data_IF_149395346945
#
_entry.id   IF_149395346945
#
_cell.length_a   1.000
_cell.length_b   1.000
_cell.length_c   1.000
_cell.angle_alpha   90.00
_cell.angle_beta   90.00
_cell.angle_gamma   90.00
#
_symmetry.space_group_name_H-M   'P 1'
#
loop_
_entity.id
_entity.type
_entity.pdbx_description
1 polymer ?
#
# COMPACT_ATOMS: atom_id res chain seq x y z
N UNK A 1 16.60 4.46 34.21
CA UNK A 1 17.71 3.71 35.00
C UNK A 1 16.14 3.44 35.79
N UNK A 2 16.58 2.34 36.36
CA UNK A 2 16.14 1.28 38.02
C UNK A 2 16.81 1.91 39.07
N UNK A 3 16.33 3.26 39.35
CA UNK A 3 17.41 3.29 40.83
C UNK A 3 16.71 2.51 41.48
N UNK A 4 18.64 1.94 41.92
CA UNK A 4 18.04 1.18 43.29
C UNK A 4 18.31 1.29 44.03
N UNK A 5 16.38 1.64 44.68
CA UNK A 5 16.00 2.24 46.04
C UNK A 5 16.64 0.81 46.76
N UNK A 6 17.13 1.83 48.16
CA UNK A 6 17.58 1.17 49.48
C UNK A 6 16.75 -0.18 49.65
N UNK A 7 17.03 -1.60 49.43
CA UNK A 7 16.01 -2.31 49.98
C UNK A 7 16.03 -3.32 51.13
N UNK A 8 14.66 -3.09 52.13
CA UNK A 8 14.63 -3.49 53.52
C UNK A 8 13.87 -4.68 53.57
N UNK A 9 14.42 -5.90 53.08
CA UNK A 9 13.92 -6.84 53.10
C UNK A 9 13.72 -7.96 54.93
N UNK A 10 12.32 -8.04 55.02
CA UNK A 10 12.37 -8.23 56.73
C UNK A 10 13.02 -9.49 56.73
N UNK A 11 13.07 -10.46 55.96
CA UNK A 11 13.50 -11.81 55.99
C UNK A 11 12.95 -12.65 56.80
N UNK A 12 11.86 -12.32 56.98
CA UNK A 12 10.90 -13.42 58.58
C UNK A 12 11.07 -14.83 58.45
N UNK A 13 10.67 -15.24 56.85
CA UNK A 13 10.12 -16.76 56.47
C UNK A 13 12.12 -17.54 56.75
N UNK A 14 13.04 -16.87 57.25
CA UNK A 14 14.06 -17.41 57.12
C UNK A 14 14.82 -17.57 58.53
N UNK A 15 13.84 -17.38 59.62
CA UNK A 15 13.91 -16.68 60.91
C UNK A 15 14.04 -18.76 61.36
N UNK A 16 13.63 -19.85 60.73
CA UNK A 16 13.54 -21.09 60.80
C UNK A 16 15.10 -21.68 60.84
N UNK A 17 15.42 -20.70 60.18
CA UNK A 17 16.91 -21.16 59.57
C UNK A 17 18.19 -21.16 60.51
N UNK A 18 19.34 -22.48 60.56
CA UNK A 18 19.97 -22.12 61.22
C UNK A 18 20.61 -20.63 61.06
N UNK A 19 21.54 -19.83 61.90
CA UNK A 19 22.19 -18.68 61.88
C UNK A 19 22.87 -18.54 60.34
N UNK A 20 24.05 -19.13 60.15
CA UNK A 20 24.55 -19.54 59.50
C UNK A 20 24.03 -19.02 57.96
N UNK A 21 22.92 -20.42 57.89
CA UNK A 21 22.46 -20.62 56.53
C UNK A 21 21.08 -19.42 56.28
N UNK A 22 20.60 -18.63 57.71
CA UNK A 22 19.83 -17.43 57.10
C UNK A 22 20.65 -16.23 56.81
N UNK A 23 22.03 -16.66 57.32
CA UNK A 23 22.92 -14.98 56.66
C UNK A 23 23.31 -15.24 55.23
N UNK A 24 23.67 -16.60 54.74
CA UNK A 24 24.15 -17.27 53.11
C UNK A 24 22.55 -16.93 52.24
N UNK A 25 21.25 -17.21 52.78
CA UNK A 25 19.89 -17.09 51.84
C UNK A 25 20.08 -15.71 51.89
N UNK A 26 20.05 -14.99 53.08
CA UNK A 26 19.20 -13.22 52.54
C UNK A 26 20.67 -12.55 51.54
N UNK A 27 21.80 -12.91 52.13
CA UNK A 27 22.38 -12.24 50.71
C UNK A 27 22.55 -12.88 49.36
N UNK A 28 22.27 -14.31 49.13
CA UNK A 28 21.53 -14.63 47.98
C UNK A 28 20.84 -13.98 47.58
N UNK A 29 19.58 -14.17 48.08
CA UNK A 29 18.19 -13.57 48.12
C UNK A 29 18.43 -11.22 47.48
N UNK A 30 19.12 -11.48 47.81
CA UNK A 30 19.65 -9.97 47.68
C UNK A 30 20.50 -9.69 46.12
N UNK A 31 21.67 -10.61 46.08
CA UNK A 31 22.15 -10.76 44.51
C UNK A 31 21.19 -11.39 43.86
N UNK A 32 20.54 -12.29 43.76
CA UNK A 32 19.22 -12.44 42.78
C UNK A 32 18.18 -11.38 42.80
N UNK A 33 17.76 -10.65 43.83
CA UNK A 33 17.07 -9.28 43.37
C UNK A 33 18.05 -8.74 42.41
N UNK A 34 19.01 -7.93 42.53
CA UNK A 34 19.93 -7.13 41.48
C UNK A 34 19.97 -7.92 40.26
N UNK A 35 19.93 -9.26 40.53
CA UNK A 35 20.64 -9.87 39.06
C UNK A 35 19.09 -9.55 38.21
N UNK A 36 18.14 -9.61 38.76
CA UNK A 36 16.85 -9.84 38.11
C UNK A 36 16.21 -8.24 37.62
N UNK A 37 17.34 -7.59 38.59
CA UNK A 37 16.75 -6.24 37.94
C UNK A 37 17.52 -5.92 36.78
N UNK A 38 18.53 -6.14 36.43
CA UNK A 38 19.69 -6.26 35.29
C UNK A 38 18.94 -7.11 33.92
N UNK A 39 18.32 -8.06 34.15
CA UNK A 39 17.66 -9.10 33.50
C UNK A 39 16.33 -7.84 32.60
N UNK A 40 15.63 -7.60 33.83
CA UNK A 40 14.46 -6.43 33.18
C UNK A 40 14.99 -5.31 32.72
N UNK A 41 15.97 -5.01 32.44
CA UNK A 41 16.96 -3.55 31.94
C UNK A 41 16.70 -4.11 30.87
N UNK A 42 17.42 -5.43 30.74
CA UNK A 42 17.80 -6.26 29.10
C UNK A 42 17.20 -6.85 28.26
N UNK A 43 15.57 -6.73 28.60
CA UNK A 43 14.42 -7.05 28.01
C UNK A 43 13.87 -6.51 26.48
N UNK A 44 13.68 -7.39 25.49
CA UNK A 44 14.15 -6.80 24.06
C UNK A 44 12.72 -6.34 23.64
N UNK A 45 12.18 -5.88 23.05
CA UNK A 45 10.88 -6.13 21.57
C UNK A 45 11.12 -7.82 20.96
N UNK A 46 10.15 -8.60 20.96
CA UNK A 46 9.79 -9.59 20.39
C UNK A 46 10.78 -10.93 21.74
N UNK A 47 11.06 -10.37 22.70
CA UNK A 47 11.32 -11.61 23.51
C UNK A 47 10.05 -12.22 23.99
N UNK A 48 10.26 -13.58 24.16
CA UNK A 48 9.27 -14.91 24.49
C UNK A 48 8.42 -14.72 25.93
N UNK A 49 7.31 -14.50 25.92
CA UNK A 49 6.19 -14.57 26.91
C UNK A 49 6.60 -15.36 28.27
N UNK A 50 7.19 -16.40 28.22
CA UNK A 50 8.34 -17.16 28.97
C UNK A 50 8.98 -16.52 30.12
N UNK A 51 9.93 -15.92 29.28
CA UNK A 51 10.77 -14.60 29.87
C UNK A 51 10.35 -13.86 31.08
N UNK A 52 9.06 -13.29 30.65
CA UNK A 52 8.61 -12.13 30.95
C UNK A 52 7.66 -12.94 32.44
N UNK A 53 7.05 -14.09 32.57
CA UNK A 53 6.67 -15.23 33.10
C UNK A 53 7.58 -15.49 34.44
N UNK A 54 8.74 -15.83 33.96
CA UNK A 54 9.63 -16.43 34.71
C UNK A 54 10.07 -15.31 35.34
N UNK A 55 10.21 -14.22 35.06
CA UNK A 55 10.86 -12.76 36.05
C UNK A 55 9.55 -12.61 36.73
N UNK A 56 8.88 -12.62 36.34
CA UNK A 56 7.57 -12.08 37.45
C UNK A 56 7.32 -13.17 38.62
N UNK A 57 7.23 -14.55 38.42
CA UNK A 57 7.45 -15.49 39.07
C UNK A 57 8.46 -15.20 40.28
N UNK A 58 9.66 -15.13 39.89
CA UNK A 58 10.92 -15.21 40.67
C UNK A 58 10.73 -13.47 41.77
N UNK A 59 10.62 -13.01 41.16
CA UNK A 59 10.04 -11.58 41.97
C UNK A 59 8.97 -11.64 42.96
N UNK A 60 8.20 -12.33 42.29
CA UNK A 60 7.10 -12.28 43.51
C UNK A 60 7.46 -13.65 44.49
N UNK A 61 8.14 -14.43 44.02
CA UNK A 61 9.09 -15.24 45.28
C UNK A 61 9.81 -14.16 46.10
N UNK A 62 10.44 -13.08 45.68
CA UNK A 62 11.47 -12.00 47.02
C UNK A 62 10.41 -11.49 47.35
N UNK A 63 9.19 -11.02 47.01
CA UNK A 63 8.01 -9.95 47.98
C UNK A 63 7.64 -10.88 48.95
N UNK A 64 7.72 -11.85 49.15
CA UNK A 64 7.88 -13.01 50.47
C UNK A 64 8.67 -12.57 51.62
N UNK A 65 9.44 -12.22 51.07
CA UNK A 65 10.52 -12.31 51.91
C UNK A 65 10.76 -10.55 52.28
N UNK A 66 10.15 -9.99 51.93
CA UNK A 66 10.07 -8.03 52.48
C UNK A 66 10.64 -7.31 50.75
N UNK A 67 11.02 -7.72 50.22
CA UNK A 67 11.39 -7.39 48.78
C UNK A 67 9.87 -5.89 48.16
N UNK A 68 10.93 -5.01 48.05
CA UNK A 68 9.84 -3.87 47.28
C UNK A 68 9.94 -4.90 45.78
N UNK A 69 8.76 -4.72 45.18
CA UNK A 69 9.04 -5.49 43.61
C UNK A 69 7.70 -4.62 43.01
N UNK A 70 7.21 -3.86 43.61
CA UNK A 70 5.92 -3.14 42.56
C UNK A 70 6.65 -2.51 41.46
N UNK A 71 7.74 -1.61 41.50
CA UNK A 71 8.52 -0.83 40.08
C UNK A 71 8.96 -2.43 39.20
N UNK A 72 9.55 -3.29 39.36
CA UNK A 72 10.28 -3.94 38.49
C UNK A 72 9.06 -4.98 37.77
N UNK A 73 8.07 -5.15 38.63
CA UNK A 73 6.63 -5.84 38.18
C UNK A 73 5.87 -4.98 37.06
N UNK A 74 5.59 -4.02 37.65
CA UNK A 74 5.14 -3.05 36.86
C UNK A 74 5.60 -2.67 35.34
N UNK A 75 6.70 -2.42 35.30
CA UNK A 75 7.48 -2.45 34.23
C UNK A 75 7.66 -3.61 33.34
N UNK A 76 7.34 -4.76 33.61
CA UNK A 76 7.42 -6.44 33.25
C UNK A 76 6.19 -5.72 32.20
N UNK A 77 5.17 -5.77 33.25
CA UNK A 77 3.83 -6.06 32.61
C UNK A 77 3.50 -4.83 31.38
N UNK A 78 3.93 -3.57 31.72
CA UNK A 78 4.55 -2.42 30.99
C UNK A 78 5.11 -3.29 29.66
N UNK A 79 5.92 -3.43 29.12
CA UNK A 79 6.77 -4.01 28.49
C UNK A 79 6.43 -5.17 27.49
N UNK A 80 5.51 -5.96 28.51
CA UNK A 80 5.05 -7.05 27.98
C UNK A 80 3.68 -6.42 26.83
N UNK A 81 3.00 -5.70 27.40
CA UNK A 81 1.69 -4.70 26.79
C UNK A 81 2.59 -4.01 25.62
N UNK A 82 3.96 -3.94 25.61
CA UNK A 82 3.99 -2.78 24.46
C UNK A 82 4.13 -3.72 23.40
N UNK A 83 5.00 -5.07 23.70
CA UNK A 83 5.09 -6.47 22.88
C UNK A 83 3.70 -6.62 22.13
N UNK A 84 2.93 -6.65 23.09
CA UNK A 84 1.41 -7.51 22.37
C UNK A 84 1.17 -6.19 21.09
N UNK A 85 1.39 -4.68 21.44
CA UNK A 85 1.20 -3.63 20.68
C UNK A 85 1.91 -3.78 19.95
N UNK A 86 3.06 -3.77 19.55
CA UNK A 86 4.10 -4.10 18.28
C UNK A 86 3.77 -5.11 17.57
N UNK A 87 3.38 -6.69 18.04
CA UNK A 87 3.12 -7.32 17.38
C UNK A 87 1.77 -7.18 16.55
N UNK A 88 0.86 -6.63 17.22
CA UNK A 88 -0.20 -5.77 16.44
C UNK A 88 -0.47 -5.01 15.47
N UNK A 89 0.64 -3.99 15.48
CA UNK A 89 1.25 -2.51 14.64
C UNK A 89 2.04 -4.00 13.53
N UNK A 90 3.06 -4.73 13.80
CA UNK A 90 3.26 -5.69 12.60
C UNK A 90 2.43 -5.98 11.71
N UNK A 91 1.08 -6.88 12.05
CA UNK A 91 0.00 -7.34 11.11
C UNK A 91 -0.63 -6.28 10.59
N UNK A 92 -1.03 -4.92 11.16
CA UNK A 92 -1.76 -4.15 10.51
C UNK A 92 -0.78 -3.00 9.50
N UNK A 93 0.65 -3.36 9.58
CA UNK A 93 1.44 -3.04 8.48
C UNK A 93 1.37 -3.40 7.36
N UNK A 94 1.56 -4.60 7.99
CA UNK A 94 1.75 -5.74 6.15
C UNK A 94 0.10 -5.89 5.55
N UNK A 95 -0.85 -5.57 6.43
CA UNK A 95 -1.89 -5.49 5.48
C UNK A 95 -2.26 -4.36 4.85
N UNK A 96 -1.82 -2.79 5.36
CA UNK A 96 -1.62 -1.99 4.34
C UNK A 96 -0.41 -1.85 3.42
N UNK A 97 0.50 -2.32 3.45
CA UNK A 97 1.63 -3.02 2.21
C UNK A 97 0.79 -3.62 1.22
N UNK A 98 0.03 -4.61 1.81
CA UNK A 98 -0.21 -5.41 0.72
C UNK A 98 -1.81 -4.95 0.25
N UNK A 99 -2.26 -3.89 0.97
CA UNK A 99 -3.13 -2.88 0.08
C UNK A 99 -2.76 -2.02 -1.02
N UNK A 100 -1.62 -1.52 -0.72
CA UNK A 100 -0.85 -0.86 -1.39
C UNK A 100 -0.61 -1.28 -3.04
N UNK A 101 0.11 -2.77 -2.56
CA UNK A 101 0.74 -3.24 -3.55
C UNK A 101 -0.16 -3.81 -4.42
N UNK A 102 -1.46 -4.03 -4.01
CA UNK A 102 -2.69 -4.14 -4.79
C UNK A 102 -3.11 -3.06 -5.82
N UNK A 103 -3.34 -1.86 -4.82
CA UNK A 103 -4.44 -0.52 -5.28
C UNK A 103 -2.83 -0.12 -5.97
N UNK A 104 -1.60 0.13 -6.44
CA UNK A 104 -0.37 -0.01 -7.70
C UNK A 104 -0.26 -0.78 -8.89
N UNK A 105 -0.81 -2.12 -8.62
CA UNK A 105 -1.17 -3.17 -9.32
C UNK A 105 -2.45 -2.56 -10.49
N UNK A 106 -3.53 -2.30 -10.03
CA UNK A 106 -4.85 -1.87 -10.23
C UNK A 106 -4.38 -0.13 -11.49
N UNK A 107 -3.27 0.15 -10.52
CA UNK A 107 -3.52 1.38 -11.18
C UNK A 107 -2.68 1.20 -12.46
N UNK A 108 -2.01 0.80 -12.70
CA UNK A 108 -0.69 0.34 -13.88
C UNK A 108 -1.83 -0.28 -14.69
N UNK A 109 -2.88 -1.36 -14.23
CA UNK A 109 -3.98 -1.97 -15.51
C UNK A 109 -4.87 -0.50 -15.81
N UNK A 110 -5.08 0.06 -15.30
CA UNK A 110 -5.86 1.38 -15.54
C UNK A 110 -4.99 2.62 -16.51
N UNK A 111 -3.66 2.37 -16.39
CA UNK A 111 -2.59 3.68 -17.47
C UNK A 111 -2.87 3.01 -18.17
N UNK A 112 -2.49 1.38 -18.25
CA UNK A 112 -2.25 0.87 -19.72
C UNK A 112 -3.33 0.60 -20.78
N UNK A 113 -4.46 0.81 -20.11
CA UNK A 113 -5.88 0.33 -20.75
C UNK A 113 -5.55 2.25 -21.18
N UNK A 114 -5.35 3.34 -20.42
CA UNK A 114 -5.99 4.65 -21.11
C UNK A 114 -4.61 4.84 -21.91
N UNK A 115 -3.80 4.24 -22.13
CA UNK A 115 -2.34 4.17 -23.44
C UNK A 115 -3.23 3.48 -24.49
N UNK A 116 -3.57 2.40 -24.42
CA UNK A 116 -4.29 1.58 -25.27
C UNK A 116 -5.36 2.64 -25.69
N UNK A 117 -6.51 3.12 -24.93
CA UNK A 117 -7.50 4.05 -25.79
C UNK A 117 -7.07 5.40 -26.26
N UNK A 118 -6.06 5.76 -26.01
CA UNK A 118 -5.43 7.06 -26.72
C UNK A 118 -4.56 6.91 -28.19
N UNK A 119 -4.47 5.69 -28.20
CA UNK A 119 -3.50 4.91 -29.20
C UNK A 119 -4.36 4.81 -30.70
N UNK A 120 -5.67 3.78 -29.81
CA UNK A 120 -7.33 3.85 -30.47
C UNK A 120 -7.75 5.28 -31.14
N UNK A 121 -8.00 6.46 -30.26
CA UNK A 121 -8.06 7.77 -30.66
C UNK A 121 -7.42 8.23 -31.83
N UNK A 122 -5.82 8.29 -31.52
CA UNK A 122 -5.29 8.62 -32.76
C UNK A 122 -5.03 8.07 -33.80
N UNK A 123 -5.64 6.48 -33.54
CA UNK A 123 -5.74 5.82 -35.56
C UNK A 123 -7.55 6.27 -35.77
N UNK A 124 -8.39 6.04 -35.02
CA UNK A 124 -9.93 6.86 -35.69
C UNK A 124 -9.65 8.15 -36.22
N UNK A 125 -9.00 9.31 -35.82
CA UNK A 125 -8.33 11.07 -36.19
C UNK A 125 -7.80 10.90 -37.85
N UNK A 126 -7.25 9.56 -38.19
CA UNK A 126 -5.96 9.29 -39.08
C UNK A 126 -7.28 8.94 -40.41
N UNK A 127 -8.12 7.76 -39.48
CA UNK A 127 -9.09 7.60 -40.57
C UNK A 127 -10.02 8.56 -40.90
N UNK A 128 -10.44 9.48 -40.06
CA UNK A 128 -11.26 10.49 -40.14
C UNK A 128 -10.78 11.42 -41.22
N UNK A 129 -9.30 11.83 -41.34
CA UNK A 129 -8.70 13.03 -41.87
C UNK A 129 -8.51 12.30 -43.61
N UNK A 130 -8.38 11.21 -43.55
CA UNK A 130 -8.26 10.00 -45.04
C UNK A 130 -9.42 10.24 -45.83
N UNK A 131 -10.60 9.79 -44.76
CA UNK A 131 -11.72 9.72 -45.15
C UNK A 131 -12.66 11.60 -45.80
N UNK A 132 -12.32 12.16 -44.97
CA UNK A 132 -12.68 13.65 -45.26
C UNK A 132 -11.58 14.19 -46.55
N UNK A 133 -10.50 13.62 -47.01
CA UNK A 133 -10.09 13.87 -48.16
C UNK A 133 -10.56 12.94 -49.51
N UNK A 134 -11.01 11.65 -49.08
CA UNK A 134 -11.71 10.90 -50.19
C UNK A 134 -13.09 11.78 -50.62
N UNK A 135 -13.81 11.91 -49.77
CA UNK A 135 -14.71 13.09 -49.94
C UNK A 135 -14.79 14.17 -50.50
N UNK A 136 -13.70 15.13 -50.12
CA UNK A 136 -13.25 16.16 -50.94
C UNK A 136 -12.89 15.86 -52.51
N UNK A 137 -12.57 14.77 -52.63
CA UNK A 137 -11.62 14.66 -54.21
C UNK A 137 -13.29 14.32 -54.89
N UNK A 138 -13.98 13.07 -54.55
CA UNK A 138 -15.15 12.87 -55.12
C UNK A 138 -15.80 14.26 -55.15
N UNK A 139 -16.37 15.17 -54.04
CA UNK A 139 -17.19 16.22 -54.43
C UNK A 139 -16.57 17.03 -55.62
N UNK A 140 -14.95 17.39 -55.67
CA UNK A 140 -14.70 17.93 -56.85
C UNK A 140 -14.49 17.06 -58.27
N UNK A 141 -14.82 15.48 -58.29
CA UNK A 141 -15.07 15.06 -59.54
C UNK A 141 -16.54 15.25 -59.54
N UNK A 142 -17.31 15.14 -58.80
CA UNK A 142 -19.10 15.84 -59.20
C UNK A 142 -18.99 16.29 -59.60
N UNK A 143 -18.73 17.63 -58.93
CA UNK A 143 -18.75 19.24 -59.89
C UNK A 143 -18.19 19.11 -61.13
N UNK A 144 -16.96 18.63 -61.77
CA UNK A 144 -16.58 18.24 -62.93
C UNK A 144 -17.26 17.62 -63.97
N UNK A 145 -17.86 16.41 -63.40
CA UNK A 145 -19.21 15.77 -64.36
C UNK A 145 -20.13 16.31 -64.24
N UNK A 146 -20.77 17.62 -63.54
CA UNK A 146 -21.97 18.29 -63.83
C UNK A 146 -21.56 19.33 -65.66
N UNK A 147 -20.56 19.89 -64.81
CA UNK A 147 -19.91 20.53 -65.56
C UNK A 147 -20.23 19.88 -67.04
N UNK A 148 -19.40 18.96 -67.63
CA UNK A 148 -19.19 18.36 -68.54
C UNK A 148 -20.55 17.76 -69.36
N UNK A 149 -21.78 17.53 -68.11
CA UNK A 149 -22.59 17.11 -68.70
C UNK A 149 -23.83 18.11 -69.48
N UNK A 150 -23.09 19.44 -68.56
CA UNK A 150 -23.81 20.70 -69.31
C UNK A 150 -23.24 21.12 -70.49
N UNK A 151 -22.41 20.87 -70.50
CA UNK A 151 -21.47 20.91 -72.29
C UNK A 151 -22.05 20.17 -72.95
N UNK A 152 -22.72 19.18 -72.90
CA UNK A 152 -22.65 17.79 -73.63
C UNK A 152 -23.90 18.43 -74.07
N UNK A 153 -24.54 18.58 -72.98
CA UNK A 153 -26.18 18.87 -73.02
C UNK A 153 -26.67 20.68 -74.40
N UNK A 154 -25.98 20.88 -74.27
CA UNK A 154 -25.21 22.58 -75.19
C UNK A 154 -25.08 21.70 -76.16
N UNK A 155 -24.09 21.16 -76.39
CA UNK A 155 -23.41 20.91 -78.07
C UNK A 155 -24.71 20.04 -78.84
N UNK A 156 -25.25 18.93 -77.86
CA UNK A 156 -26.80 18.37 -78.67
C UNK A 156 -27.83 18.88 -78.51
N UNK A 157 -28.02 20.20 -78.17
CA UNK A 157 -29.11 21.35 -78.76
C UNK A 157 -28.54 21.80 -79.69
N UNK A 158 -27.25 22.44 -79.97
CA UNK A 158 -26.90 23.33 -81.22
C UNK A 158 -26.62 22.32 -82.09
N UNK A 159 -26.52 21.27 -82.22
CA UNK A 159 -26.91 20.03 -83.31
C UNK A 159 -28.15 19.81 -83.81
N UNK A 160 -29.05 19.69 -82.60
CA UNK A 160 -30.65 20.02 -82.63
C UNK A 160 -31.21 20.39 -83.96
N UNK A 161 -30.71 22.04 -83.50
CA UNK A 161 -30.94 23.09 -84.06
C UNK A 161 -30.61 22.97 -85.39
N UNK A 162 -28.81 22.64 -85.76
CA UNK A 162 -28.41 22.93 -86.88
C UNK A 162 -29.14 21.74 -88.02
N UNK A 163 -29.41 20.20 -87.33
CA UNK A 163 -30.34 19.35 -88.00
C UNK A 163 -31.76 19.98 -88.66
N UNK A 164 -32.38 20.30 -87.66
CA UNK A 164 -33.87 21.32 -88.24
C UNK A 164 -33.80 22.50 -89.47
N UNK A 165 -32.77 23.30 -89.02
CA UNK A 165 -32.43 23.85 -89.86
C UNK A 165 -31.64 23.50 -91.37
N UNK A 166 -30.98 22.55 -91.42
CA UNK A 166 -30.90 22.10 -92.78
C UNK A 166 -31.81 21.14 -93.22
N UNK A 167 -32.60 20.48 -92.66
CA UNK A 167 -33.78 20.24 -93.37
C UNK A 167 -34.85 21.03 -94.07
N UNK A 168 -34.93 22.53 -92.88
CA UNK A 168 -35.84 23.54 -93.62
C UNK A 168 -35.00 24.14 -94.71
N UNK A 169 -33.86 23.99 -95.39
CA UNK A 169 -33.30 25.08 -96.04
C UNK A 169 -33.67 25.03 -97.91
N UNK A 170 -34.07 25.65 -98.43
CA UNK A 170 -34.40 25.36 -100.29
C UNK A 170 -33.27 24.58 -100.99
N UNK A 171 -33.61 23.68 -101.54
CA UNK A 171 -32.65 23.07 -102.82
C UNK A 171 -32.10 23.90 -103.67
#
# INVERSE_FOLDING_TARGET
SLKSIPQRPHFSPLLEAKDDFREWAAVGMMVSYYGLLEEVKDLKPNDSTAIFDRLSVSFAELEKHGFDVADPQSRITKVLSLNDGLAKKAEERICVENKLEEAEREKRKVEEEMAELKRKILELQRREAIAEEEKEAAEKMIVEMKSNAETIEQEFQEMEVEFKETLSAPW
#
